data_IF_280058043840
#
_entry.id   IF_280058043840
#
_cell.length_a   1.000
_cell.length_b   1.000
_cell.length_c   1.000
_cell.angle_alpha   90.00
_cell.angle_beta   90.00
_cell.angle_gamma   90.00
#
_symmetry.space_group_name_H-M   'P 1'
#
loop_
_entity.id
_entity.type
_entity.pdbx_description
1 polymer ?
#
# COMPACT_ATOMS: atom_id res chain seq x y z
N UNK A 1 -35.58 11.46 -2.12
CA UNK A 1 -34.05 11.53 -2.14
C UNK A 1 -33.33 10.07 -2.98
N UNK A 2 -32.92 10.47 -4.08
CA UNK A 2 -32.34 9.28 -4.41
C UNK A 2 -30.90 8.95 -3.83
N UNK A 3 -31.01 8.02 -3.30
CA UNK A 3 -29.33 7.81 -2.81
C UNK A 3 -28.08 7.30 -3.75
N UNK A 4 -27.74 8.69 -4.24
CA UNK A 4 -26.83 8.33 -5.49
C UNK A 4 -25.83 7.29 -4.51
N UNK A 5 -25.77 5.98 -5.33
CA UNK A 5 -24.89 5.17 -5.18
C UNK A 5 -23.19 5.52 -5.52
N UNK A 6 -22.42 5.64 -3.93
CA UNK A 6 -21.18 6.08 -4.11
C UNK A 6 -20.39 5.06 -4.76
N UNK A 7 -19.62 5.11 -5.74
CA UNK A 7 -19.08 4.82 -6.76
C UNK A 7 -17.52 3.59 -6.02
N UNK A 8 -17.77 1.99 -6.30
CA UNK A 8 -17.29 1.33 -5.51
C UNK A 8 -15.60 1.86 -5.51
N UNK A 9 -15.42 2.03 -6.76
CA UNK A 9 -13.87 2.35 -7.03
C UNK A 9 -13.66 3.51 -7.17
N UNK A 10 -12.97 5.37 -7.22
CA UNK A 10 -12.62 6.20 -7.66
C UNK A 10 -11.41 6.73 -8.02
N UNK A 11 -10.53 6.87 -8.92
CA UNK A 11 -9.03 7.25 -8.90
C UNK A 11 -9.15 8.97 -8.97
N UNK A 12 -8.52 9.46 -8.28
CA UNK A 12 -8.32 11.13 -8.13
C UNK A 12 -7.54 11.64 -7.62
N UNK A 13 -7.32 12.80 -8.36
CA UNK A 13 -5.79 13.79 -8.15
C UNK A 13 -6.65 14.51 -6.51
N UNK A 14 -5.91 14.55 -5.51
CA UNK A 14 -5.99 14.96 -4.19
C UNK A 14 -4.92 15.70 -3.96
N UNK A 15 -5.08 16.86 -3.35
CA UNK A 15 -3.55 18.38 -3.01
C UNK A 15 -2.39 18.22 -3.60
N UNK A 16 -1.90 16.42 -3.22
CA UNK A 16 -0.30 16.52 -3.70
C UNK A 16 -0.45 14.86 -3.82
N UNK A 17 -1.28 14.39 -3.89
CA UNK A 17 -1.23 12.74 -4.34
C UNK A 17 -1.90 12.46 -5.46
N UNK A 18 -2.24 11.10 -5.92
CA UNK A 18 -3.49 10.37 -6.57
C UNK A 18 -2.95 9.22 -6.14
N UNK A 19 -4.58 9.30 -5.41
CA UNK A 19 -5.27 8.01 -4.73
C UNK A 19 -6.47 7.37 -5.29
N UNK A 20 -6.51 5.54 -5.02
CA UNK A 20 -7.79 5.12 -4.90
C UNK A 20 -8.62 5.41 -3.67
N UNK A 21 -9.78 5.63 -4.15
CA UNK A 21 -11.07 5.65 -2.69
C UNK A 21 -12.23 5.36 -3.55
N UNK A 22 -13.19 5.23 -2.56
CA UNK A 22 -14.80 4.71 -2.69
C UNK A 22 -15.10 3.40 -1.69
N UNK A 23 -16.18 3.40 -1.90
CA UNK A 23 -17.32 2.39 -0.95
C UNK A 23 -16.01 1.27 -0.36
N UNK A 24 -15.70 0.29 -1.25
CA UNK A 24 -14.73 -1.01 -1.45
C UNK A 24 -13.97 -0.32 -0.92
N UNK A 25 -13.35 0.71 -0.78
CA UNK A 25 -11.62 1.25 -0.15
C UNK A 25 -12.26 1.62 1.62
N UNK A 26 -13.30 2.39 1.76
CA UNK A 26 -13.96 2.03 3.03
C UNK A 26 -14.16 1.41 3.50
N UNK A 27 -14.92 0.44 3.12
CA UNK A 27 -15.53 -1.53 3.63
C UNK A 27 -13.95 -1.92 4.10
N UNK A 28 -12.69 -1.91 3.19
CA UNK A 28 -11.51 -2.24 3.56
C UNK A 28 -10.94 -1.21 4.84
N UNK A 29 -11.13 -0.41 4.93
CA UNK A 29 -10.24 0.61 6.25
C UNK A 29 -11.30 0.42 7.40
N UNK A 30 -12.86 0.57 7.20
CA UNK A 30 -13.41 0.37 8.28
C UNK A 30 -13.61 -0.86 9.13
N UNK A 31 -12.93 -2.26 8.71
CA UNK A 31 -12.53 -3.12 9.45
C UNK A 31 -12.58 -3.04 10.97
N UNK A 32 -12.93 -3.63 11.63
CA UNK A 32 -12.59 -3.44 13.40
C UNK A 32 -11.60 -4.13 13.50
N UNK A 33 -11.21 -3.73 14.59
CA UNK A 33 -9.82 -4.52 15.11
C UNK A 33 -9.57 -4.06 16.28
N UNK A 34 -9.52 -5.33 17.42
CA UNK A 34 -9.20 -4.99 18.65
C UNK A 34 -7.95 -4.08 19.02
N UNK A 35 -6.46 -3.80 17.85
CA UNK A 35 -4.98 -2.89 18.31
C UNK A 35 -5.69 -1.67 17.86
N UNK A 36 -6.89 -1.11 17.14
CA UNK A 36 -7.07 -0.06 16.50
C UNK A 36 -8.38 0.64 17.63
N UNK A 37 -8.13 1.69 18.41
CA UNK A 37 -8.58 2.76 19.61
C UNK A 37 -9.58 3.79 18.42
N UNK A 38 -10.53 4.50 19.06
CA UNK A 38 -11.31 5.32 18.83
C UNK A 38 -10.55 6.48 18.97
N UNK A 39 -9.48 6.98 19.70
CA UNK A 39 -8.32 7.66 19.92
C UNK A 39 -7.95 8.30 18.32
N UNK A 40 -6.92 6.85 17.89
CA UNK A 40 -5.91 6.74 16.78
C UNK A 40 -7.01 6.60 15.38
N UNK A 41 -8.30 6.26 15.31
CA UNK A 41 -9.20 6.64 14.47
C UNK A 41 -9.57 7.76 14.10
N UNK A 42 -9.92 8.82 15.43
CA UNK A 42 -9.65 10.13 15.51
C UNK A 42 -9.02 10.86 14.59
N UNK A 43 -7.54 10.61 15.09
CA UNK A 43 -6.06 10.83 14.67
C UNK A 43 -6.35 10.70 13.24
N UNK A 44 -6.79 9.93 12.71
CA UNK A 44 -6.73 9.65 11.30
C UNK A 44 -7.66 10.40 10.86
N UNK A 45 -9.00 10.56 10.76
CA UNK A 45 -9.99 11.31 10.63
C UNK A 45 -9.41 13.08 10.95
N UNK A 46 -8.90 13.28 11.82
CA UNK A 46 -8.71 14.90 11.67
C UNK A 46 -7.84 15.07 10.70
N UNK A 47 -6.20 14.02 10.42
CA UNK A 47 -5.14 14.29 9.63
C UNK A 47 -5.97 14.83 8.24
N UNK A 48 -7.18 13.95 7.73
CA UNK A 48 -7.58 13.56 6.73
C UNK A 48 -8.84 14.31 6.25
N UNK A 49 -8.95 15.19 7.63
CA UNK A 49 -10.05 16.35 7.49
C UNK A 49 -11.56 15.68 7.32
N UNK A 50 -11.98 14.45 7.27
CA UNK A 50 -13.10 13.97 7.13
C UNK A 50 -13.41 12.76 5.81
N UNK A 51 -12.17 12.46 5.06
CA UNK A 51 -12.17 12.10 4.21
C UNK A 51 -12.22 10.61 4.50
N UNK A 52 -12.99 9.86 3.55
CA UNK A 52 -12.78 8.29 3.80
C UNK A 52 -11.64 7.84 3.43
N UNK A 53 -11.68 6.73 3.46
CA UNK A 53 -10.41 5.66 3.01
C UNK A 53 -10.02 6.00 2.19
N UNK A 54 -8.46 5.77 1.68
CA UNK A 54 -7.58 5.84 0.28
C UNK A 54 -6.74 4.73 0.39
N UNK A 55 -5.96 4.57 -0.90
CA UNK A 55 -4.70 4.02 -1.61
C UNK A 55 -4.21 5.66 -1.91
N UNK A 56 -2.73 5.25 -1.42
CA UNK A 56 -2.09 6.08 -2.13
C UNK A 56 -0.77 5.73 -3.60
N UNK A 57 -1.50 5.99 -4.79
CA UNK A 57 -0.92 5.17 -5.93
C UNK A 57 0.30 5.98 -6.48
N UNK A 58 0.39 7.64 -6.60
CA UNK A 58 1.42 8.05 -6.48
C UNK A 58 1.33 8.85 -5.96
N UNK A 59 2.82 9.40 -4.65
CA UNK A 59 2.68 10.43 -3.71
C UNK A 59 3.48 11.69 -3.81
N UNK A 60 3.82 12.33 -3.10
CA UNK A 60 4.21 14.00 -3.54
C UNK A 60 5.58 13.84 -3.55
N UNK A 61 6.65 13.04 -3.12
CA UNK A 61 7.78 12.50 -4.03
C UNK A 61 8.10 11.78 -5.07
N UNK A 62 6.93 11.10 -5.31
CA UNK A 62 6.96 10.55 -6.51
C UNK A 62 6.47 11.34 -8.42
N UNK A 63 6.15 12.96 -7.54
CA UNK A 63 5.78 14.09 -8.41
C UNK A 63 7.06 14.36 -9.20
N UNK A 64 8.14 14.47 -8.33
CA UNK A 64 9.21 15.02 -8.21
C UNK A 64 9.88 14.46 -10.14
N UNK A 65 9.73 12.80 -10.26
CA UNK A 65 10.04 12.17 -11.47
C UNK A 65 8.93 11.89 -12.62
N UNK A 66 7.58 12.35 -12.21
CA UNK A 66 6.99 12.53 -13.31
C UNK A 66 6.46 13.39 -13.99
N UNK A 67 7.45 15.07 -13.53
CA UNK A 67 6.90 16.23 -13.84
C UNK A 67 8.30 16.78 -14.00
N UNK A 68 8.77 17.96 -14.79
CA UNK A 68 9.39 18.78 -15.07
C UNK A 68 9.37 20.16 -13.80
N UNK A 69 10.72 20.21 -13.05
CA UNK A 69 10.59 21.18 -12.42
C UNK A 69 10.13 22.82 -12.27
N UNK A 70 9.35 22.84 -11.55
CA UNK A 70 8.55 24.32 -11.92
C UNK A 70 9.34 25.60 -12.35
N UNK A 71 8.89 26.02 -13.36
CA UNK A 71 9.85 28.02 -13.84
C UNK A 71 10.10 28.57 -12.45
N UNK A 72 11.47 29.64 -12.21
CA UNK A 72 11.42 29.70 -11.30
C UNK A 72 10.48 31.20 -10.77
N UNK A 73 9.71 31.34 -11.76
CA UNK A 73 8.21 32.31 -11.33
C UNK A 73 7.00 31.59 -10.57
N UNK A 74 7.08 30.32 -10.94
CA UNK A 74 6.24 29.17 -10.44
C UNK A 74 6.79 29.24 -8.63
N UNK A 75 7.92 29.11 -8.96
CA UNK A 75 8.35 28.88 -7.38
C UNK A 75 8.28 29.85 -6.63
N UNK A 76 8.69 30.88 -7.03
CA UNK A 76 8.69 32.59 -6.72
C UNK A 76 7.07 32.60 -5.89
N UNK A 77 5.84 31.84 -6.68
CA UNK A 77 4.53 32.15 -6.28
C UNK A 77 3.93 30.59 -5.82
N UNK A 78 3.96 30.70 -4.36
CA UNK A 78 3.13 30.01 -3.79
C UNK A 78 1.62 29.30 -4.60
N UNK A 79 0.92 30.35 -5.43
CA UNK A 79 -0.14 30.33 -6.10
C UNK A 79 -0.42 29.40 -7.34
N UNK A 80 1.03 30.06 -7.98
CA UNK A 80 1.48 29.68 -9.69
C UNK A 80 1.93 27.81 -8.90
N UNK A 81 2.57 27.70 -8.36
CA UNK A 81 2.77 26.48 -7.88
C UNK A 81 2.41 25.59 -7.39
N UNK A 82 1.25 25.47 -6.82
CA UNK A 82 0.19 25.17 -6.49
C UNK A 82 -1.12 24.58 -7.22
N UNK A 83 -1.12 25.43 -8.43
CA UNK A 83 -1.70 25.37 -9.68
C UNK A 83 -1.22 24.21 -10.45
N UNK A 84 0.18 24.50 -10.83
CA UNK A 84 0.80 23.80 -11.25
C UNK A 84 0.95 22.41 -11.17
N UNK A 85 1.29 22.05 -9.60
CA UNK A 85 1.34 20.82 -9.16
C UNK A 85 -0.17 19.63 -9.29
N UNK A 86 -1.26 20.85 -9.16
CA UNK A 86 -2.60 20.34 -9.44
C UNK A 86 -3.02 19.89 -10.82
N UNK A 87 -2.50 20.73 -11.65
CA UNK A 87 -3.03 20.68 -12.98
C UNK A 87 -2.01 19.13 -13.68
N UNK A 88 -0.63 19.36 -13.07
CA UNK A 88 0.26 18.06 -13.38
C UNK A 88 -0.30 16.79 -13.03
N UNK A 89 -0.99 16.86 -11.58
CA UNK A 89 -1.50 15.75 -11.39
C UNK A 89 -2.98 15.21 -11.93
N UNK A 90 -3.64 16.44 -12.19
CA UNK A 90 -4.90 15.91 -12.95
C UNK A 90 -4.20 15.23 -14.53
N UNK A 91 -3.32 15.73 -15.12
CA UNK A 91 -2.60 15.32 -16.19
C UNK A 91 -2.31 13.67 -16.51
N UNK A 92 -1.53 13.43 -14.88
CA UNK A 92 -1.24 12.10 -14.92
C UNK A 92 -2.17 10.81 -14.19
N UNK A 93 -3.47 11.65 -13.93
CA UNK A 93 -4.55 10.44 -13.53
C UNK A 93 -5.10 10.57 -15.03
N UNK A 94 -5.64 11.47 -16.00
CA UNK A 94 -5.96 11.24 -17.51
C UNK A 94 -5.60 10.49 -18.24
N UNK A 95 -4.30 10.68 -18.03
CA UNK A 95 -3.02 9.47 -18.87
C UNK A 95 -3.45 8.23 -18.75
N UNK A 96 -3.75 7.77 -16.91
CA UNK A 96 -3.73 6.60 -16.47
C UNK A 96 -5.20 6.18 -16.88
N UNK A 97 -5.99 7.16 -16.83
CA UNK A 97 -7.54 6.58 -16.82
C UNK A 97 -7.54 6.14 -18.68
N UNK A 98 -7.06 7.26 -19.89
CA UNK A 98 -6.68 6.73 -20.96
C UNK A 98 -6.18 5.09 -21.18
N UNK A 99 -5.23 5.11 -20.60
CA UNK A 99 -4.38 3.64 -20.65
C UNK A 99 -5.35 2.40 -19.91
N UNK A 100 -5.39 2.75 -18.88
CA UNK A 100 -5.71 1.25 -18.13
C UNK A 100 -7.58 1.40 -17.83
N UNK A 101 -8.46 2.55 -18.41
CA UNK A 101 -9.67 2.63 -18.04
C UNK A 101 -10.06 2.97 -16.99
N UNK A 102 -11.33 3.18 -16.76
CA UNK A 102 -12.17 3.56 -15.35
C UNK A 102 -11.92 2.70 -14.04
N UNK A 103 -11.49 3.54 -13.26
CA UNK A 103 -11.46 2.64 -12.01
C UNK A 103 -12.30 1.70 -11.61
N UNK A 104 -13.65 1.91 -11.31
CA UNK A 104 -14.30 0.81 -11.51
C UNK A 104 -14.49 -0.33 -11.90
N UNK A 105 -13.50 -0.51 -13.07
CA UNK A 105 -13.04 -1.45 -14.14
C UNK A 105 -11.89 -2.53 -13.67
N UNK A 106 -11.33 -1.66 -12.61
CA UNK A 106 -9.67 -2.10 -12.27
C UNK A 106 -10.34 -3.35 -11.31
N UNK A 107 -8.90 -4.38 -11.57
CA UNK A 107 -8.57 -5.35 -10.65
C UNK A 107 -8.65 -4.92 -8.65
N UNK A 108 -9.01 -5.26 -8.30
CA UNK A 108 -9.36 -4.68 -6.87
C UNK A 108 -8.53 -4.99 -5.55
N UNK A 109 -7.85 -4.60 -5.33
CA UNK A 109 -7.25 -4.46 -4.04
C UNK A 109 -7.33 -5.69 -3.28
N UNK A 110 -6.31 -6.60 -2.72
CA UNK A 110 -6.60 -7.60 -1.80
C UNK A 110 -5.94 -7.51 -0.43
N UNK A 111 -6.92 -7.35 0.52
CA UNK A 111 -6.64 -7.33 2.43
C UNK A 111 -5.81 -7.92 2.85
N UNK A 112 -4.56 -8.06 2.66
CA UNK A 112 -3.79 -9.20 3.34
C UNK A 112 -3.93 -9.18 5.31
N UNK A 113 -4.38 -8.34 5.66
CA UNK A 113 -4.48 -8.28 6.71
C UNK A 113 -3.98 -6.74 7.74
N UNK A 114 -4.90 -6.63 9.06
CA UNK A 114 -3.86 -5.52 9.95
C UNK A 114 -2.51 -5.61 9.86
N UNK A 115 -1.73 -4.65 9.44
CA UNK A 115 -0.19 -4.01 9.71
C UNK A 115 0.17 -2.98 11.03
N UNK A 116 1.20 -2.73 11.35
CA UNK A 116 1.54 -1.95 11.87
C UNK A 116 3.15 -1.43 11.57
N UNK A 117 3.11 -0.10 11.85
CA UNK A 117 4.78 -0.11 12.34
C UNK A 117 4.90 0.72 13.63
N UNK A 118 5.78 1.21 13.64
CA UNK A 118 6.53 1.77 15.21
C UNK A 118 7.71 2.53 15.25
N UNK A 119 7.67 3.72 15.66
CA UNK A 119 9.01 4.97 15.56
C UNK A 119 8.63 5.17 17.21
N UNK A 120 9.53 5.14 18.12
CA UNK A 120 9.87 5.85 19.45
C UNK A 120 8.32 5.40 20.15
N UNK A 121 7.18 6.34 20.63
CA UNK A 121 6.08 6.19 21.42
C UNK A 121 4.92 6.18 19.80
N UNK A 122 5.38 6.37 18.50
CA UNK A 122 4.16 6.64 17.89
C UNK A 122 4.12 5.01 17.09
N UNK A 123 2.66 4.87 17.02
CA UNK A 123 2.26 3.33 16.11
C UNK A 123 1.28 3.89 15.07
N UNK A 124 1.32 3.12 14.09
CA UNK A 124 0.57 3.62 12.98
C UNK A 124 -0.02 2.23 12.97
N UNK A 125 -1.37 1.59 12.54
CA UNK A 125 -1.94 0.33 12.07
C UNK A 125 -2.82 0.87 10.79
N UNK A 126 -2.51 -0.36 9.79
CA UNK A 126 -3.34 -0.13 8.51
C UNK A 126 -3.56 -1.55 7.76
N UNK A 127 -4.79 -1.02 7.20
CA UNK A 127 -4.11 -2.83 6.00
C UNK A 127 -3.32 -3.11 5.28
N UNK A 128 -2.68 -3.64 5.24
CA UNK A 128 -1.61 -4.01 3.75
C UNK A 128 -2.49 -4.85 2.45
N UNK A 129 -1.91 -4.09 1.76
CA UNK A 129 -3.20 -4.59 0.37
C UNK A 129 -1.58 -4.97 -0.74
N UNK A 130 -2.15 -6.02 -1.37
CA UNK A 130 -1.52 -7.04 -2.34
C UNK A 130 -2.61 -6.45 -3.62
N UNK A 131 -1.84 -5.50 -4.43
CA UNK A 131 -2.38 -5.12 -5.74
C UNK A 131 -1.31 -5.30 -7.02
N UNK A 132 -1.34 -5.83 -7.51
CA UNK A 132 -0.76 -6.07 -8.45
C UNK A 132 -0.91 -5.18 -9.84
N UNK A 133 -2.27 -4.69 -10.07
CA UNK A 133 -2.95 -3.65 -11.27
C UNK A 133 -2.16 -2.14 -10.71
N UNK A 134 -2.23 -1.84 -9.42
CA UNK A 134 -1.65 -0.76 -9.05
C UNK A 134 0.34 -1.23 -9.35
N UNK A 135 0.39 -2.18 -9.31
CA UNK A 135 2.14 -2.25 -9.34
C UNK A 135 2.62 -1.93 -11.02
N UNK A 136 1.38 -2.35 -11.90
CA UNK A 136 1.21 -2.09 -13.13
C UNK A 136 1.61 -0.85 -13.39
N UNK A 137 0.26 0.11 -12.65
CA UNK A 137 0.04 1.29 -12.78
C UNK A 137 1.70 2.34 -12.70
N UNK A 138 2.16 2.15 -11.51
CA UNK A 138 3.61 2.48 -10.80
C UNK A 138 4.18 2.24 -12.06
N UNK A 139 4.68 1.10 -12.32
CA UNK A 139 5.48 0.23 -13.75
C UNK A 139 5.42 1.51 -14.59
N UNK A 140 4.32 1.61 -15.66
CA UNK A 140 3.71 2.32 -16.32
C UNK A 140 4.17 3.74 -16.31
N UNK A 141 4.62 4.57 -15.37
CA UNK A 141 4.81 5.62 -15.04
C UNK A 141 5.84 5.79 -14.63
N UNK A 142 6.81 4.88 -14.60
CA UNK A 142 8.08 4.11 -14.63
C UNK A 142 8.38 4.40 -12.89
N UNK A 143 7.63 4.72 -12.18
CA UNK A 143 7.65 4.66 -10.60
C UNK A 143 7.96 3.46 -10.00
N UNK A 144 9.00 3.78 -9.43
CA UNK A 144 9.42 1.79 -8.29
C UNK A 144 8.38 1.38 -7.79
N UNK A 145 8.13 -0.08 -7.04
CA UNK A 145 7.34 -0.83 -6.27
C UNK A 145 7.03 0.31 -5.57
N UNK A 146 5.71 0.27 -5.10
CA UNK A 146 4.77 0.62 -3.75
C UNK A 146 4.36 -0.46 -2.89
N UNK A 147 4.46 0.04 -1.91
CA UNK A 147 3.42 -0.58 -0.40
C UNK A 147 2.41 -0.24 -0.36
N UNK A 148 1.26 -0.52 -0.69
CA UNK A 148 -0.21 -0.33 -1.07
C UNK A 148 -0.73 -0.26 0.13
N UNK A 149 -1.11 0.32 1.15
CA UNK A 149 -1.59 0.39 2.19
C UNK A 149 -2.76 1.16 2.53
N UNK A 150 -3.88 1.18 3.68
CA UNK A 150 -5.32 1.93 3.43
C UNK A 150 -4.82 2.32 5.20
N UNK A 151 -4.44 3.75 5.38
CA UNK A 151 -4.21 3.93 7.18
C UNK A 151 -5.86 3.82 7.95
N UNK A 152 -5.61 2.97 8.81
CA UNK A 152 -6.85 2.85 9.75
C UNK A 152 -6.98 3.62 11.06
N UNK A 153 -5.51 4.10 11.26
CA UNK A 153 -5.45 4.78 12.69
C UNK A 153 -3.86 5.10 13.00
N UNK A 154 -3.38 6.11 13.73
CA UNK A 154 -2.27 6.19 14.88
C UNK A 154 -2.66 6.60 15.69
N UNK A 155 -1.28 6.63 16.85
CA UNK A 155 -1.05 7.18 17.70
C UNK A 155 0.34 7.84 18.15
N UNK A 156 1.14 9.01 18.60
CA UNK A 156 0.91 10.18 18.60
C UNK A 156 0.24 10.73 16.98
N UNK A 157 1.63 10.37 16.23
CA UNK A 157 1.77 10.86 15.03
C UNK A 157 1.47 9.36 13.85
N UNK A 158 1.73 9.69 12.61
CA UNK A 158 1.70 8.51 11.56
C UNK A 158 3.05 8.40 11.44
N UNK A 159 2.99 7.07 11.51
CA UNK A 159 4.44 6.91 10.97
C UNK A 159 4.63 6.16 9.59
N UNK A 160 5.81 7.17 8.68
CA UNK A 160 6.09 7.07 7.53
C UNK A 160 7.14 6.02 7.08
N UNK A 161 7.18 4.75 7.78
CA UNK A 161 8.06 3.49 7.30
C UNK A 161 7.96 3.02 6.19
N UNK A 162 8.24 1.83 6.21
CA UNK A 162 8.06 0.85 5.39
C UNK A 162 6.70 0.12 5.91
N UNK A 163 5.72 -0.10 5.23
CA UNK A 163 4.15 -0.15 5.40
C UNK A 163 3.77 -1.37 4.80
N UNK A 164 5.20 -2.70 4.00
CA UNK A 164 4.09 -3.93 3.15
C UNK A 164 4.35 -5.14 4.44
N UNK A 165 3.99 -6.20 3.39
CA UNK A 165 3.52 -7.54 4.09
C UNK A 165 4.60 -7.93 5.23
N UNK A 166 5.71 -7.59 5.58
CA UNK A 166 6.37 -8.23 6.41
C UNK A 166 5.45 -7.56 7.90
N UNK A 167 5.32 -6.40 7.61
CA UNK A 167 4.37 -5.76 9.54
C UNK A 167 3.16 -5.95 9.83
N UNK A 168 2.40 -7.10 8.95
CA UNK A 168 1.43 -7.86 9.56
C UNK A 168 1.47 -8.73 11.12
N UNK A 169 0.15 -8.00 12.02
CA UNK A 169 0.35 -8.50 12.71
C UNK A 169 0.39 -9.99 13.23
N UNK A 170 -0.34 -10.89 12.40
CA UNK A 170 -0.39 -12.43 12.26
C UNK A 170 0.94 -12.64 12.38
N UNK A 171 1.71 -12.20 11.68
CA UNK A 171 3.16 -12.87 11.42
C UNK A 171 4.09 -12.61 12.88
N UNK A 172 3.41 -12.07 13.57
CA UNK A 172 4.75 -11.60 15.06
C UNK A 172 4.19 -12.93 15.26
N UNK A 173 5.54 -12.95 16.45
CA UNK A 173 5.75 -14.26 17.59
C UNK A 173 4.73 -13.73 18.38
N UNK A 174 4.38 -15.06 18.58
CA UNK A 174 3.00 -15.32 19.24
C UNK A 174 1.44 -15.20 19.00
N UNK A 175 1.54 -14.55 17.59
CA UNK A 175 0.27 -14.02 17.35
C UNK A 175 -0.85 -15.31 16.71
N UNK A 176 -1.75 -15.22 16.82
CA UNK A 176 -2.66 -16.73 16.26
C UNK A 176 -2.70 -16.07 14.43
N UNK A 177 -2.60 -17.05 14.17
CA UNK A 177 -2.66 -16.57 12.82
C UNK A 177 -3.78 -17.74 11.89
N UNK A 178 -5.29 -17.17 10.84
CA UNK A 178 -6.17 -18.32 10.86
C UNK A 178 -5.08 -19.23 9.42
N UNK A 179 -6.15 -20.33 9.73
CA UNK A 179 -5.91 -21.26 8.54
C UNK A 179 -5.96 -20.50 7.08
N UNK A 180 -7.42 -19.72 6.94
CA UNK A 180 -7.78 -19.09 5.80
C UNK A 180 -6.48 -17.79 5.77
N UNK A 181 -6.29 -17.23 6.86
CA UNK A 181 -5.06 -16.21 6.51
C UNK A 181 -3.51 -16.91 6.12
N UNK A 182 -3.51 -17.82 6.49
CA UNK A 182 -2.06 -18.57 6.09
C UNK A 182 -2.27 -18.70 4.58
N UNK A 183 -3.53 -19.38 4.14
CA UNK A 183 -3.51 -19.91 2.64
C UNK A 183 -3.23 -18.73 1.31
N UNK A 184 -4.39 -17.54 1.86
CA UNK A 184 -3.94 -16.55 1.44
C UNK A 184 -2.50 -16.10 1.35
N UNK A 185 -2.12 -15.81 2.45
CA UNK A 185 -0.61 -15.10 2.12
C UNK A 185 0.51 -16.24 1.71
N UNK A 186 0.27 -17.36 1.82
CA UNK A 186 0.88 -18.27 0.93
C UNK A 186 0.57 -18.19 -0.50
N UNK A 187 -0.34 -17.74 -0.83
CA UNK A 187 -0.80 -17.81 -2.55
C UNK A 187 -0.39 -16.76 -2.84
N UNK A 188 -0.22 -14.90 -2.14
CA UNK A 188 0.34 -13.83 -2.84
C UNK A 188 2.25 -14.04 -2.45
N UNK A 189 2.53 -14.91 -1.81
CA UNK A 189 4.34 -14.89 -1.64
C UNK A 189 5.16 -14.87 -2.43
N UNK A 190 4.84 -15.75 -4.21
CA UNK A 190 5.44 -15.08 -4.91
C UNK A 190 5.95 -13.72 -5.26
N UNK A 191 4.98 -12.90 -5.00
CA UNK A 191 4.66 -11.40 -5.51
C UNK A 191 6.15 -10.61 -4.62
N UNK A 192 6.80 -11.13 -3.57
CA UNK A 192 7.11 -10.75 -2.76
C UNK A 192 8.51 -11.55 -2.23
N UNK A 193 9.01 -12.23 -2.98
CA UNK A 193 10.24 -12.59 -2.75
C UNK A 193 11.80 -12.06 -2.37
N UNK A 194 11.13 -10.52 -2.94
CA UNK A 194 12.24 -9.40 -2.62
C UNK A 194 11.95 -8.90 -1.23
N UNK A 195 11.60 -9.35 -0.46
CA UNK A 195 10.78 -8.72 1.04
C UNK A 195 11.64 -10.36 1.72
N UNK A 196 12.73 -10.60 2.22
CA UNK A 196 13.07 -11.50 2.97
C UNK A 196 12.46 -11.39 4.23
N UNK A 197 12.05 -10.47 5.11
CA UNK A 197 11.52 -10.55 6.73
C UNK A 197 10.18 -11.39 6.29
N UNK A 198 8.96 -10.45 5.53
CA UNK A 198 8.32 -11.27 5.14
C UNK A 198 8.19 -12.55 5.44
N UNK A 199 9.02 -13.17 4.06
CA UNK A 199 8.99 -14.53 3.55
C UNK A 199 9.64 -15.65 5.30
N UNK A 200 10.55 -14.74 5.71
CA UNK A 200 11.06 -15.30 6.78
C UNK A 200 9.81 -15.57 8.09
N UNK A 201 9.53 -14.52 8.45
CA UNK A 201 7.96 -14.57 9.11
C UNK A 201 7.14 -15.18 8.58
N UNK A 202 6.06 -15.42 7.67
CA UNK A 202 5.38 -16.37 7.01
C UNK A 202 5.83 -17.54 6.62
N UNK A 203 7.26 -18.30 6.76
CA UNK A 203 7.91 -19.59 6.97
C UNK A 203 7.55 -20.15 8.66
N UNK A 204 8.14 -19.31 9.05
CA UNK A 204 7.90 -19.29 10.65
C UNK A 204 6.57 -19.50 11.40
N UNK A 205 5.60 -18.74 10.47
CA UNK A 205 4.50 -18.42 11.06
C UNK A 205 3.70 -20.01 10.42
N UNK A 206 3.76 -20.39 9.38
CA UNK A 206 3.55 -21.72 8.47
C UNK A 206 3.18 -23.08 9.77
N UNK A 207 5.08 -23.20 10.26
CA UNK A 207 5.38 -23.73 11.13
C UNK A 207 4.72 -23.91 12.33
N UNK A 208 4.84 -22.83 12.96
CA UNK A 208 4.57 -22.75 14.11
C UNK A 208 2.33 -22.68 14.19
N UNK A 209 1.99 -23.00 13.40
CA UNK A 209 0.40 -22.92 13.04
C UNK A 209 -0.04 -24.66 12.05
N UNK A 210 1.34 -25.48 12.15
CA UNK A 210 1.29 -27.19 11.71
C UNK A 210 1.00 -26.87 10.41
N UNK A 211 1.40 -25.98 9.03
CA UNK A 211 1.25 -25.64 7.78
C UNK A 211 2.62 -25.96 7.42
N UNK A 212 3.35 -27.51 7.71
CA UNK A 212 4.90 -27.45 7.36
C UNK A 212 4.97 -27.90 5.70
N UNK A 213 3.93 -28.11 4.77
CA UNK A 213 3.94 -28.51 3.68
C UNK A 213 4.26 -27.08 2.76
N UNK A 214 3.42 -25.90 3.46
CA UNK A 214 3.49 -24.77 2.99
C UNK A 214 5.08 -24.23 3.26
N UNK A 215 5.20 -24.37 4.46
CA UNK A 215 6.52 -23.59 4.92
C UNK A 215 7.48 -24.21 4.68
N UNK A 216 7.54 -25.60 3.95
CA UNK A 216 8.27 -26.16 3.12
C UNK A 216 8.55 -25.52 1.17
N UNK A 217 7.79 -25.34 0.71
CA UNK A 217 7.25 -25.27 -0.21
C UNK A 217 7.94 -23.56 -0.16
N UNK A 218 7.49 -22.36 0.52
CA UNK A 218 7.70 -21.51 0.88
C UNK A 218 9.24 -20.96 0.99
N UNK A 219 10.36 -21.79 1.71
CA UNK A 219 12.08 -22.07 1.94
C UNK A 219 12.10 -22.70 0.75
N UNK A 220 11.84 -23.24 0.11
CA UNK A 220 12.49 -23.51 -1.37
C UNK A 220 12.68 -22.43 -2.34
N UNK A 221 11.04 -22.28 -2.60
CA UNK A 221 10.99 -21.08 -3.61
C UNK A 221 11.73 -19.98 -3.10
N UNK A 222 11.79 -19.29 -2.18
CA UNK A 222 12.75 -18.26 -0.80
C UNK A 222 14.41 -18.89 -1.50
N UNK A 223 14.79 -19.92 -1.19
CA UNK A 223 16.05 -20.12 -1.67
C UNK A 223 16.68 -20.31 -2.97
N UNK A 224 15.50 -20.68 -3.61
CA UNK A 224 16.03 -20.50 -5.11
C UNK A 224 15.27 -19.10 -6.11
N UNK A 225 15.00 -18.11 -5.43
CA UNK A 225 14.91 -16.82 -6.13
C UNK A 225 16.28 -16.18 -5.26
N UNK A 226 16.87 -15.85 -3.80
CA UNK A 226 17.58 -15.71 -3.42
C UNK A 226 19.13 -15.97 -4.25
N UNK A 227 19.47 -17.39 -4.28
CA UNK A 227 20.33 -17.96 -5.46
C UNK A 227 20.12 -17.30 -6.76
N UNK A 228 19.42 -17.05 -7.66
CA UNK A 228 19.22 -16.33 -8.23
C UNK A 228 19.52 -14.62 -8.64
N UNK A 229 19.13 -14.26 -7.58
CA UNK A 229 19.71 -12.81 -7.40
C UNK A 229 20.96 -12.35 -7.28
N UNK A 230 21.79 -13.52 -5.84
CA UNK A 230 23.18 -13.63 -5.88
C UNK A 230 23.88 -13.72 -6.78
N UNK A 231 23.58 -14.45 -8.03
CA UNK A 231 24.30 -14.82 -9.46
C UNK A 231 24.16 -13.98 -10.35
N UNK A 232 23.55 -13.01 -10.12
CA UNK A 232 23.33 -12.11 -11.35
C UNK A 232 23.44 -10.49 -11.02
N UNK A 233 24.32 -10.72 -9.80
CA UNK A 233 24.62 -9.26 -9.01
C UNK A 233 26.60 -9.61 -9.27
N UNK A 234 26.89 -11.42 -9.27
CA UNK A 234 28.42 -11.25 -9.67
C UNK A 234 28.69 -11.12 -11.21
N UNK A 235 27.65 -10.56 -12.36
CA UNK A 235 28.09 -10.56 -13.49
C UNK A 235 28.01 -9.44 -14.13
N UNK A 236 28.35 -8.30 -13.10
CA UNK A 236 28.22 -6.57 -13.11
C UNK A 236 29.15 -6.09 -12.41
N UNK A 237 30.51 -6.96 -12.25
CA UNK A 237 31.42 -6.86 -11.23
C UNK A 237 32.51 -7.20 -12.73
#
# INVERSE_FOLDING_TARGET
MEQQDEPEMVFEAKSRYLSLHGSYIDQLGNQTTEHVTSEMIQNRITRDQGSGHHITVVNHLDMRYLMPPPTEEEESNRKKARKHTRDALKHVRDTMINEFGQASEWERPVDLGLGSTEEGEAVTYYRVLHWPWGQRMRGFLGLGHGHFHITVGFKPRDVHLYKGPATLLCLRKGAVCTTPQIQSLVQYAPFYYGDDVFIKNLIRTCVRHGHYGSGARLSAGYLYCKNQREAHHYNHD
#
